data_IF_850621939284
#
_entry.id   IF_850621939284
#
_cell.length_a   1.000
_cell.length_b   1.000
_cell.length_c   1.000
_cell.angle_alpha   90.00
_cell.angle_beta   90.00
_cell.angle_gamma   90.00
#
_symmetry.space_group_name_H-M   'P 1'
#
loop_
_entity.id
_entity.type
_entity.pdbx_description
1 polymer ?
#
# COMPACT_ATOMS: atom_id res chain seq x y z
N UNK A 1 -1.44 -30.94 -5.24
CA UNK A 1 -1.30 -29.65 -6.03
C UNK A 1 -1.02 -28.61 -4.76
N UNK A 2 -0.03 -27.56 -4.52
CA UNK A 2 -0.07 -26.90 -3.47
C UNK A 2 -0.61 -25.27 -3.60
N UNK A 3 -1.14 -25.27 -3.15
CA UNK A 3 -1.79 -23.81 -3.18
C UNK A 3 -0.79 -22.97 -2.73
N UNK A 4 -0.62 -22.14 -3.96
CA UNK A 4 0.32 -20.90 -3.77
C UNK A 4 -0.33 -20.24 -2.74
N UNK A 5 0.05 -19.18 -1.60
CA UNK A 5 -0.44 -18.09 -1.02
C UNK A 5 -0.63 -16.74 -2.30
N UNK A 6 -1.72 -16.06 -2.03
CA UNK A 6 -2.12 -15.07 -2.91
C UNK A 6 -0.63 -14.28 -3.08
N UNK A 7 -0.53 -13.87 -3.91
CA UNK A 7 1.11 -12.75 -4.20
C UNK A 7 0.77 -11.66 -3.01
N UNK A 8 1.55 -11.32 -2.42
CA UNK A 8 1.47 -9.83 -1.99
C UNK A 8 1.40 -8.82 -2.76
N UNK A 9 1.88 -8.81 -4.00
CA UNK A 9 2.23 -8.03 -5.13
C UNK A 9 1.48 -8.83 -6.46
N UNK A 10 0.37 -8.42 -7.00
CA UNK A 10 -0.36 -8.68 -8.59
C UNK A 10 0.76 -8.60 -9.15
N UNK A 11 1.10 -9.25 -10.07
CA UNK A 11 2.03 -9.47 -11.15
C UNK A 11 1.53 -8.41 -12.29
N UNK A 12 -0.04 -8.53 -12.56
CA UNK A 12 -0.71 -7.95 -13.67
C UNK A 12 -0.55 -6.41 -13.27
N UNK A 13 -0.63 -6.07 -11.71
CA UNK A 13 -0.51 -4.43 -11.93
C UNK A 13 1.53 -3.98 -12.16
N UNK A 14 2.29 -4.84 -11.75
CA UNK A 14 3.92 -5.37 -12.11
C UNK A 14 3.77 -5.02 -13.60
N UNK A 15 3.43 -5.91 -14.55
CA UNK A 15 3.39 -5.82 -16.35
C UNK A 15 3.07 -4.85 -16.37
N UNK A 16 1.49 -4.51 -16.01
CA UNK A 16 0.88 -2.75 -16.40
C UNK A 16 2.52 -1.66 -16.64
N UNK A 17 2.91 -1.60 -15.42
CA UNK A 17 4.26 -0.69 -15.07
C UNK A 17 5.26 -0.81 -16.19
N UNK A 18 5.63 -2.39 -16.32
CA UNK A 18 6.97 -2.54 -17.39
C UNK A 18 6.22 -2.34 -19.08
N UNK A 19 4.98 -2.66 -19.12
CA UNK A 19 4.23 -2.31 -20.23
C UNK A 19 4.68 -0.48 -20.88
N UNK A 20 4.61 0.16 -19.62
CA UNK A 20 4.54 1.70 -19.89
C UNK A 20 6.02 1.89 -20.22
N UNK A 21 7.33 1.06 -19.94
CA UNK A 21 8.37 1.35 -20.14
C UNK A 21 8.98 0.24 -20.94
N UNK A 22 8.66 -0.10 -21.73
CA UNK A 22 9.48 -1.38 -22.95
C UNK A 22 11.10 -1.43 -22.78
N UNK A 23 11.71 -2.65 -22.19
CA UNK A 23 12.80 -2.71 -22.06
C UNK A 23 13.27 -2.45 -21.06
N UNK A 24 12.92 -1.71 -20.32
CA UNK A 24 13.32 -0.65 -19.14
C UNK A 24 14.63 0.28 -18.82
N UNK A 25 14.16 0.70 -20.25
CA UNK A 25 15.33 1.94 -20.44
C UNK A 25 15.01 3.06 -19.76
N UNK A 26 14.09 3.40 -18.86
CA UNK A 26 13.98 4.68 -18.08
C UNK A 26 13.43 4.13 -16.79
N UNK A 27 14.04 2.80 -16.50
CA UNK A 27 13.82 2.27 -15.15
C UNK A 27 12.28 3.10 -14.47
N UNK A 28 11.25 2.87 -15.09
CA UNK A 28 10.05 3.36 -14.78
C UNK A 28 9.53 2.96 -13.34
N UNK A 29 9.49 0.94 -13.61
CA UNK A 29 9.18 0.49 -12.47
C UNK A 29 10.16 0.52 -11.12
N UNK A 30 10.92 0.63 -11.45
CA UNK A 30 11.78 0.63 -10.07
C UNK A 30 11.61 2.36 -9.20
N UNK A 31 11.32 3.56 -10.43
CA UNK A 31 11.00 4.66 -9.74
C UNK A 31 10.02 5.21 -9.17
N UNK A 32 8.56 4.17 -9.56
CA UNK A 32 7.39 3.80 -9.12
C UNK A 32 7.40 3.64 -7.97
N UNK A 33 8.05 2.07 -7.69
CA UNK A 33 8.64 1.60 -6.45
C UNK A 33 8.99 2.11 -5.28
N UNK A 34 10.30 2.84 -5.84
CA UNK A 34 10.45 4.04 -4.45
C UNK A 34 9.79 5.10 -4.37
N UNK A 35 9.21 5.48 -5.31
CA UNK A 35 8.03 6.50 -4.94
C UNK A 35 7.23 6.27 -3.88
N UNK A 36 6.48 4.78 -4.02
CA UNK A 36 5.49 4.16 -3.13
C UNK A 36 6.14 3.91 -1.73
N UNK A 37 7.59 3.70 -1.88
CA UNK A 37 8.21 3.59 -0.56
C UNK A 37 8.50 4.93 -0.11
N UNK A 38 8.75 5.89 -0.31
CA UNK A 38 8.54 6.96 0.10
C UNK A 38 7.47 7.78 0.74
N UNK A 39 6.22 7.41 0.04
CA UNK A 39 5.18 7.62 0.16
C UNK A 39 4.35 7.09 1.49
N UNK A 40 4.72 5.49 1.38
CA UNK A 40 4.40 4.70 2.28
C UNK A 40 4.92 5.45 3.90
N UNK A 41 6.08 5.88 3.70
CA UNK A 41 7.09 6.22 5.20
C UNK A 41 6.21 7.12 5.89
N UNK A 42 6.09 8.37 5.15
CA UNK A 42 5.22 9.53 4.98
C UNK A 42 3.45 8.99 5.73
N UNK A 43 3.19 8.81 4.46
CA UNK A 43 1.62 8.49 5.44
C UNK A 43 1.52 7.23 6.74
N UNK A 44 2.89 6.37 6.70
CA UNK A 44 2.42 5.94 7.57
C UNK A 44 3.10 6.89 9.07
N UNK A 45 3.89 7.62 9.07
CA UNK A 45 3.82 8.73 9.87
C UNK A 45 2.79 9.45 10.28
N UNK A 46 1.43 9.69 9.29
CA UNK A 46 0.46 10.06 9.79
C UNK A 46 -0.34 9.80 10.49
N UNK A 47 -0.65 8.18 9.90
CA UNK A 47 -1.77 7.36 10.78
C UNK A 47 -1.01 7.55 11.93
N UNK A 48 0.53 7.21 12.54
CA UNK A 48 0.28 7.22 14.21
C UNK A 48 0.62 8.56 14.42
N UNK A 49 0.31 9.44 13.81
CA UNK A 49 0.08 10.53 14.47
C UNK A 49 -1.78 10.98 14.81
N UNK A 50 -2.24 10.52 13.51
CA UNK A 50 -3.45 10.66 13.19
C UNK A 50 -4.51 9.96 14.43
N UNK A 51 -3.94 8.40 14.76
CA UNK A 51 -4.20 7.48 15.84
C UNK A 51 -3.90 8.26 17.44
N UNK A 52 -2.99 8.56 17.35
CA UNK A 52 -2.62 9.34 19.29
C UNK A 52 -3.48 10.89 19.29
N UNK A 53 -4.19 11.34 17.98
CA UNK A 53 -5.02 12.50 18.22
C UNK A 53 -6.03 12.59 18.42
N UNK A 54 -6.39 10.93 17.96
CA UNK A 54 -7.81 10.49 17.46
C UNK A 54 -8.61 11.31 16.37
N UNK A 55 -7.87 11.34 15.40
CA UNK A 55 -7.95 12.54 14.27
C UNK A 55 -8.56 11.79 13.31
N UNK A 56 -10.12 11.60 12.84
CA UNK A 56 -10.42 10.78 11.95
C UNK A 56 -10.55 11.15 10.67
N UNK A 57 -10.37 12.35 10.65
CA UNK A 57 -10.47 13.04 9.32
C UNK A 57 -8.94 12.90 8.99
N UNK A 58 -8.05 12.74 9.53
CA UNK A 58 -6.52 12.63 9.50
C UNK A 58 -6.12 11.04 8.75
N UNK A 59 -7.09 10.63 9.45
CA UNK A 59 -6.83 8.91 9.46
C UNK A 59 -7.64 8.82 7.49
N UNK A 60 -8.72 8.83 7.51
CA UNK A 60 -9.28 8.65 6.10
C UNK A 60 -8.37 9.68 5.45
N UNK A 61 -7.85 10.67 5.45
CA UNK A 61 -6.98 11.18 4.50
C UNK A 61 -5.95 10.39 4.33
N UNK A 62 -5.13 9.81 5.08
CA UNK A 62 -3.83 9.17 4.87
C UNK A 62 -4.69 7.68 3.87
N UNK A 63 -5.44 6.79 4.53
CA UNK A 63 -5.94 5.62 3.76
C UNK A 63 -6.05 5.88 2.94
N UNK A 64 -7.08 6.95 2.03
CA UNK A 64 -7.45 7.10 0.96
C UNK A 64 -6.01 7.57 -0.21
N UNK A 65 -5.08 7.91 0.14
CA UNK A 65 -4.19 8.14 -0.57
C UNK A 65 -3.74 7.00 -0.83
N UNK A 66 -3.20 6.12 0.41
CA UNK A 66 -2.68 5.01 0.58
C UNK A 66 -3.54 3.76 -0.40
N UNK A 67 -4.71 3.62 -0.38
CA UNK A 67 -5.52 2.97 -0.93
C UNK A 67 -5.29 3.05 -2.68
N UNK A 68 -5.22 4.15 -3.37
CA UNK A 68 -4.91 4.10 -4.75
C UNK A 68 -3.51 4.02 -5.20
N UNK A 69 -2.45 4.17 -4.20
CA UNK A 69 -0.90 3.95 -4.54
C UNK A 69 -1.02 2.32 -4.15
N UNK A 70 -1.39 1.67 -3.33
CA UNK A 70 -1.06 0.64 -3.04
C UNK A 70 -1.97 -0.23 -4.48
N UNK A 71 -3.06 -0.06 -4.53
CA UNK A 71 -3.46 -0.51 -5.59
C UNK A 71 -2.86 -0.62 -7.28
N UNK A 72 -2.48 0.71 -7.32
CA UNK A 72 -1.16 0.63 -8.40
C UNK A 72 -0.14 -0.18 -8.71
N UNK A 73 0.48 -0.18 -7.51
CA UNK A 73 1.53 -1.14 -7.65
C UNK A 73 1.32 -2.63 -7.23
N UNK A 74 -0.08 -3.12 -7.03
CA UNK A 74 -0.82 -4.43 -6.73
C UNK A 74 -0.44 -4.85 -5.36
N UNK A 75 -0.45 -3.99 -4.72
CA UNK A 75 -0.42 -4.36 -3.26
C UNK A 75 -1.67 -4.18 -3.27
N UNK A 76 -2.92 -5.05 -3.49
CA UNK A 76 -4.53 -5.12 -3.10
C UNK A 76 -4.29 -5.18 -1.70
N UNK A 77 -4.26 -6.59 -1.40
CA UNK A 77 -4.75 -6.70 0.16
C UNK A 77 -4.55 -4.91 0.96
N UNK A 78 -3.94 -4.39 0.84
CA UNK A 78 -3.08 -3.25 1.54
C UNK A 78 -4.66 -2.15 1.14
N UNK A 79 -4.75 -2.40 -0.26
CA UNK A 79 -5.38 -1.47 -0.65
C UNK A 79 -7.24 -1.39 -0.15
N UNK A 80 -7.48 -3.32 0.04
CA UNK A 80 -8.29 -3.18 0.48
C UNK A 80 -8.93 -3.04 1.93
N UNK A 81 -7.63 -3.15 2.93
CA UNK A 81 -7.61 -2.92 4.10
C UNK A 81 -8.00 -1.10 4.63
N UNK A 82 -7.44 -0.56 3.18
CA UNK A 82 -7.42 1.08 3.58
C UNK A 82 -9.05 1.32 3.22
N UNK A 83 -9.90 0.07 2.09
CA UNK A 83 -10.87 0.94 1.53
C UNK A 83 -11.94 0.63 3.14
N UNK A 84 -11.52 -0.50 3.34
CA UNK A 84 -12.58 -0.83 5.00
C UNK A 84 -12.44 -0.10 6.24
N UNK A 85 -11.27 0.56 6.06
CA UNK A 85 -10.68 2.09 7.38
C UNK A 85 -12.02 3.10 6.51
N UNK A 86 -11.46 3.42 5.49
CA UNK A 86 -12.34 4.71 4.43
C UNK A 86 -13.72 4.31 5.35
N UNK A 87 -13.85 3.36 4.53
CA UNK A 87 -15.62 3.00 4.60
C UNK A 87 -15.99 3.03 6.06
N UNK A 88 -15.27 2.78 6.77
CA UNK A 88 -15.95 2.70 8.88
C UNK A 88 -15.49 4.19 8.82
N UNK A 89 -14.89 4.68 8.42
CA UNK A 89 -14.95 5.98 9.40
C UNK A 89 -15.85 7.22 8.60
N UNK A 90 -16.56 6.82 7.27
CA UNK A 90 -17.46 7.67 6.83
C UNK A 90 -18.81 7.21 7.48
N UNK A 91 -18.82 6.06 7.77
CA UNK A 91 -20.41 5.83 8.90
C UNK A 91 -20.09 5.57 10.15
N UNK A 92 -19.14 6.39 10.95
CA UNK A 92 -18.23 6.45 12.42
C UNK A 92 -19.14 5.12 13.07
N UNK A 93 -17.97 3.94 12.30
CA UNK A 93 -18.09 2.80 12.66
C UNK A 93 -16.74 2.56 13.18
N UNK A 94 -16.19 3.43 14.27
CA UNK A 94 -14.92 3.40 14.93
C UNK A 94 -14.39 2.03 16.17
N UNK A 95 -15.36 1.50 16.64
CA UNK A 95 -14.93 0.72 17.61
C UNK A 95 -14.49 -0.60 16.77
N UNK A 96 -14.53 -0.49 15.40
CA UNK A 96 -13.79 -1.56 14.25
C UNK A 96 -12.42 -1.11 14.02
N UNK A 97 -11.86 -0.12 14.25
CA UNK A 97 -10.83 0.65 13.78
C UNK A 97 -9.51 0.09 14.08
N UNK A 98 -9.53 -0.20 15.31
CA UNK A 98 -8.05 -0.19 16.16
C UNK A 98 -7.38 -1.28 15.24
N UNK A 99 -7.93 -2.92 14.75
CA UNK A 99 -8.24 -3.82 14.55
C UNK A 99 -7.30 -3.34 13.07
N UNK A 100 -7.84 -2.83 12.36
CA UNK A 100 -7.87 -2.51 10.68
C UNK A 100 -6.45 -1.84 10.54
N UNK A 101 -6.60 -0.67 11.66
CA UNK A 101 -5.19 -0.33 11.39
C UNK A 101 -4.26 -0.94 11.84
N UNK A 102 -4.25 -1.68 13.12
CA UNK A 102 -2.95 -2.72 13.31
C UNK A 102 -2.98 -3.42 12.33
N UNK A 103 -3.93 -4.50 11.40
CA UNK A 103 -3.35 -4.94 10.32
C UNK A 103 -2.41 -4.06 8.79
N UNK A 104 -3.31 -2.81 8.78
CA UNK A 104 -2.46 -1.59 7.53
C UNK A 104 -1.04 -1.67 8.41
N UNK A 105 -0.85 -1.82 9.33
CA UNK A 105 0.66 -1.31 9.94
C UNK A 105 1.33 -2.27 9.76
N UNK A 106 0.93 -3.89 9.45
CA UNK A 106 1.41 -5.25 9.48
C UNK A 106 1.60 -5.40 8.34
N UNK A 107 0.86 -4.91 7.37
CA UNK A 107 0.81 -5.34 5.85
C UNK A 107 1.60 -4.34 5.37
N UNK A 108 1.81 -2.62 5.82
CA UNK A 108 2.56 -1.84 4.86
C UNK A 108 4.02 -2.73 5.07
N UNK A 109 4.39 -3.43 6.19
CA UNK A 109 5.82 -4.24 6.50
C UNK A 109 5.62 -5.45 5.36
N UNK A 110 4.90 -6.46 5.54
CA UNK A 110 5.52 -7.34 4.42
C UNK A 110 4.72 -6.74 2.92
N UNK A 111 4.27 -5.28 2.26
CA UNK A 111 4.62 -4.88 1.39
C UNK A 111 5.95 -4.39 1.15
N UNK A 112 6.48 -4.06 1.55
CA UNK A 112 7.79 -3.32 1.86
C UNK A 112 8.99 -4.27 1.27
N UNK A 113 8.69 -5.17 1.94
CA UNK A 113 9.69 -6.34 2.23
C UNK A 113 9.30 -6.81 0.52
N UNK A 114 8.25 -7.20 0.22
CA UNK A 114 8.09 -7.50 -1.18
C UNK A 114 8.58 -6.68 -2.85
N UNK A 115 8.60 -5.77 -2.20
CA UNK A 115 9.16 -4.55 -3.06
C UNK A 115 10.76 -4.66 -3.40
N UNK A 116 11.94 -5.29 -2.06
CA UNK A 116 12.56 -4.83 -2.36
C UNK A 116 13.70 -5.64 -3.56
N UNK A 117 13.21 -6.47 -3.08
CA UNK A 117 13.87 -7.30 -4.95
C UNK A 117 13.59 -6.81 -6.28
N UNK A 118 12.39 -6.16 -6.49
CA UNK A 118 11.80 -5.80 -7.62
C UNK A 118 12.20 -4.25 -7.78
N UNK A 119 12.30 -3.20 -6.35
CA UNK A 119 13.24 -2.13 -6.61
C UNK A 119 15.09 -2.08 -6.65
N UNK A 120 15.79 -3.13 -6.20
CA UNK A 120 16.92 -3.32 -6.72
C UNK A 120 17.43 -4.61 -7.67
N UNK A 121 16.21 -4.62 -8.11
CA UNK A 121 16.60 -5.73 -9.27
C UNK A 121 17.91 -4.99 -10.30
N UNK A 122 18.90 -6.06 -11.02
CA UNK A 122 19.58 -5.03 -12.04
C UNK A 122 18.80 -5.39 -13.32
N UNK A 123 19.33 -3.95 -14.04
CA UNK A 123 18.76 -3.63 -15.20
C UNK A 123 18.61 -5.06 -16.04
#
# INVERSE_FOLDING_TARGET
>A
MSLSPSPVIDEAALQRLRDLDPGGKNHLLERVLRAFETSVVRLGAQLVDARAKNDMQSVRHAVHTLKSSSASIGAMRLSRLCAEIEAAVRVEAFAGLPPLLDDVDRELVVVLQALLPLRDAPP
#
